data_IF_736292783779
#
_entry.id   IF_736292783779
#
_cell.length_a   1.000
_cell.length_b   1.000
_cell.length_c   1.000
_cell.angle_alpha   90.00
_cell.angle_beta   90.00
_cell.angle_gamma   90.00
#
_symmetry.space_group_name_H-M   'P 1'
#
loop_
_entity.id
_entity.type
_entity.pdbx_description
1 polymer ?
#
# COMPACT_ATOMS: atom_id res chain seq x y z
N UNK A 1 6.52 -2.12 10.55
CA UNK A 1 7.16 -1.43 9.16
C UNK A 1 6.97 -1.71 7.67
N UNK A 2 6.65 -0.76 6.96
CA UNK A 2 6.15 -1.07 5.70
C UNK A 2 7.74 -0.30 4.48
N UNK A 3 7.98 -0.33 3.65
CA UNK A 3 8.53 0.31 3.03
C UNK A 3 8.08 1.56 2.29
N UNK A 4 8.83 2.75 2.14
CA UNK A 4 8.72 3.88 1.09
C UNK A 4 8.40 3.64 0.23
N UNK A 5 9.27 2.76 -0.80
CA UNK A 5 8.57 2.45 -2.03
C UNK A 5 6.43 1.96 -2.36
N UNK A 6 6.53 1.10 -1.81
CA UNK A 6 4.72 0.51 -1.75
C UNK A 6 3.93 1.70 -1.30
N UNK A 7 4.53 2.40 -0.22
CA UNK A 7 3.36 3.44 0.26
C UNK A 7 3.30 4.49 -0.41
N UNK A 8 4.21 5.42 -1.24
CA UNK A 8 4.31 5.85 -2.49
C UNK A 8 3.81 5.39 -3.71
N UNK A 9 3.86 4.54 -4.20
CA UNK A 9 3.19 3.96 -5.32
C UNK A 9 1.95 3.66 -5.09
N UNK A 10 1.12 3.90 -4.52
CA UNK A 10 -0.10 3.99 -4.29
C UNK A 10 -1.05 2.23 -4.35
N UNK A 11 0.07 1.32 -3.60
CA UNK A 11 -0.59 0.13 -4.23
C UNK A 11 -1.97 -0.24 -3.28
N UNK A 12 -2.13 0.33 -2.28
CA UNK A 12 -3.38 0.11 -1.76
C UNK A 12 -3.76 1.27 -1.55
N UNK A 13 -5.48 1.37 -1.64
CA UNK A 13 -6.40 2.44 -2.26
C UNK A 13 -7.72 2.77 -1.65
N UNK A 14 -8.38 3.57 -1.44
CA UNK A 14 -9.82 3.36 -0.56
C UNK A 14 -10.55 2.31 -1.50
N UNK A 15 -11.08 1.83 -0.85
CA UNK A 15 -12.50 1.06 -1.99
C UNK A 15 -13.49 1.64 -2.35
N UNK A 16 -13.82 1.35 -3.56
CA UNK A 16 -14.78 2.15 -4.53
C UNK A 16 -16.22 2.04 -4.06
N UNK A 17 -16.70 2.87 -2.99
CA UNK A 17 -18.37 2.69 -2.59
C UNK A 17 -18.88 3.06 -3.92
N UNK A 18 -19.95 2.00 -4.87
CA UNK A 18 -20.33 2.44 -5.95
C UNK A 18 -21.57 1.71 -5.35
N UNK A 19 -23.09 2.44 -5.49
CA UNK A 19 -24.14 2.02 -5.89
C UNK A 19 -24.80 0.97 -6.40
N UNK A 20 -23.74 0.65 -7.93
CA UNK A 20 -24.23 0.01 -8.38
C UNK A 20 -23.51 -0.89 -8.20
N UNK A 21 -24.10 -2.03 -8.26
CA UNK A 21 -22.80 -3.62 -8.18
C UNK A 21 -22.33 -3.99 -9.57
N UNK A 22 -23.05 -3.42 -10.75
CA UNK A 22 -21.98 -3.54 -11.83
C UNK A 22 -20.68 -2.49 -11.96
N UNK A 23 -21.33 -1.88 -11.46
CA UNK A 23 -19.52 -0.54 -11.98
C UNK A 23 -18.56 -0.89 -10.87
N UNK A 24 -19.27 -1.11 -9.30
CA UNK A 24 -18.63 -2.00 -8.16
C UNK A 24 -17.81 -3.56 -8.82
N UNK A 25 -18.50 -4.20 -9.51
CA UNK A 25 -17.77 -5.24 -10.39
C UNK A 25 -16.62 -4.95 -11.54
N UNK A 26 -17.07 -3.75 -12.37
CA UNK A 26 -15.82 -3.38 -13.06
C UNK A 26 -14.57 -2.78 -12.94
N UNK A 27 -14.47 -2.04 -11.81
CA UNK A 27 -13.95 -1.29 -10.96
C UNK A 27 -13.00 -1.88 -10.09
N UNK A 28 -13.54 -3.40 -10.28
CA UNK A 28 -12.24 -4.42 -9.23
C UNK A 28 -11.36 -5.01 -10.62
N UNK A 29 -11.80 -4.78 -11.63
CA UNK A 29 -10.78 -5.31 -12.89
C UNK A 29 -9.27 -4.27 -12.90
N UNK A 30 -8.50 -5.34 -13.00
CA UNK A 30 -7.19 -4.69 -13.21
C UNK A 30 -6.70 -3.41 -13.12
N UNK A 31 -6.41 -2.93 -11.95
CA UNK A 31 -5.66 -1.24 -12.12
C UNK A 31 -4.15 -1.05 -12.49
N UNK A 32 -4.20 -0.17 -13.74
CA UNK A 32 -2.65 -0.59 -13.73
C UNK A 32 -2.39 1.11 -13.54
N UNK A 33 -1.47 1.33 -12.34
CA UNK A 33 -0.94 2.04 -11.91
C UNK A 33 0.30 2.53 -12.81
N UNK A 34 0.63 3.59 -13.41
CA UNK A 34 2.20 4.22 -13.40
C UNK A 34 2.83 4.87 -12.43
N UNK A 35 3.50 4.35 -11.97
CA UNK A 35 4.09 5.13 -10.76
C UNK A 35 5.25 5.54 -11.16
N UNK A 36 6.10 5.75 -12.43
CA UNK A 36 7.58 5.91 -12.46
C UNK A 36 7.66 7.49 -12.09
N UNK A 37 6.68 8.99 -11.92
CA UNK A 37 6.80 9.70 -11.36
C UNK A 37 7.65 9.54 -9.56
N UNK A 38 7.40 8.56 -8.78
CA UNK A 38 7.67 7.65 -7.86
C UNK A 38 9.31 7.25 -7.62
N UNK A 39 9.55 6.58 -8.84
CA UNK A 39 10.47 5.76 -9.14
C UNK A 39 12.37 6.28 -8.90
N UNK A 40 12.23 7.87 -8.89
CA UNK A 40 13.68 8.52 -8.94
C UNK A 40 13.60 8.63 -7.13
N UNK A 41 13.25 7.98 -6.47
CA UNK A 41 13.41 7.88 -5.29
C UNK A 41 13.36 6.43 -4.52
N UNK A 42 13.39 5.37 -5.78
CA UNK A 42 13.76 4.31 -4.92
C UNK A 42 15.03 3.97 -5.35
N UNK A 43 15.66 3.83 -4.26
CA UNK A 43 17.18 2.88 -4.25
C UNK A 43 17.40 2.04 -5.24
N UNK A 44 16.75 0.93 -5.24
CA UNK A 44 16.46 -0.14 -6.55
C UNK A 44 16.69 0.10 -7.52
N UNK A 45 15.71 1.32 -8.27
CA UNK A 45 15.45 1.70 -9.48
C UNK A 45 16.67 2.28 -10.07
N UNK A 46 17.58 3.27 -8.95
CA UNK A 46 18.73 3.96 -8.75
C UNK A 46 19.89 2.84 -9.35
N UNK A 47 20.47 1.97 -8.36
CA UNK A 47 20.68 0.72 -8.40
C UNK A 47 21.10 0.28 -9.47
N UNK A 48 19.42 0.03 -10.68
CA UNK A 48 19.57 -1.11 -11.62
C UNK A 48 19.75 -0.35 -12.57
N UNK A 49 19.15 0.86 -12.37
CA UNK A 49 19.10 1.87 -13.64
C UNK A 49 17.31 2.03 -14.40
N UNK A 50 16.52 1.10 -13.65
CA UNK A 50 15.29 1.46 -14.17
C UNK A 50 14.45 3.17 -14.63
N UNK A 51 13.44 3.30 -15.59
CA UNK A 51 13.16 4.51 -15.65
C UNK A 51 11.65 4.37 -15.54
N UNK A 52 10.88 3.36 -15.64
CA UNK A 52 9.32 2.92 -15.48
C UNK A 52 9.24 2.22 -14.07
N UNK A 53 8.08 2.33 -13.93
CA UNK A 53 7.39 1.02 -12.91
C UNK A 53 5.72 0.96 -12.91
N UNK A 54 5.67 -0.21 -13.10
CA UNK A 54 4.16 -0.12 -13.64
C UNK A 54 3.32 -1.14 -12.26
N UNK A 55 2.26 -1.25 -12.06
CA UNK A 55 1.81 -2.17 -11.32
C UNK A 55 0.79 -2.82 -11.69
N UNK A 56 0.31 -3.67 -12.25
CA UNK A 56 -0.53 -4.49 -12.83
C UNK A 56 -1.29 -5.22 -12.06
N UNK A 57 -2.86 -5.69 -11.86
CA UNK A 57 -3.83 -6.51 -11.05
C UNK A 57 -4.67 -6.43 -10.37
N UNK A 58 -5.46 -6.81 -9.17
CA UNK A 58 -6.80 -6.43 -8.37
C UNK A 58 -6.48 -4.90 -8.00
N UNK A 59 -7.42 -4.52 -7.93
CA UNK A 59 -7.41 -3.16 -6.71
C UNK A 59 -7.24 -3.66 -5.39
N UNK A 60 -6.15 -3.13 -4.61
CA UNK A 60 -5.91 -3.60 -3.16
C UNK A 60 -6.72 -2.71 -2.23
N UNK A 61 -7.19 -2.59 -1.49
CA UNK A 61 -8.26 -1.82 -0.35
C UNK A 61 -7.31 -1.48 0.99
N UNK A 62 -7.93 -0.91 1.39
CA UNK A 62 -6.78 -0.12 2.89
C UNK A 62 -7.69 -0.92 3.57
N UNK A 63 -8.78 -1.32 3.70
CA UNK A 63 -9.13 -2.04 5.14
C UNK A 63 -8.79 -3.45 5.36
N UNK A 64 -8.87 -4.11 4.06
CA UNK A 64 -8.60 -5.81 4.30
C UNK A 64 -7.06 -6.19 3.40
N UNK A 65 -6.72 -5.66 2.83
CA UNK A 65 -5.61 -5.95 1.76
C UNK A 65 -4.45 -5.59 2.49
N UNK A 66 -4.13 -4.27 3.05
CA UNK A 66 -3.15 -3.71 3.61
C UNK A 66 -3.09 -4.39 4.74
N UNK A 67 -3.75 -4.54 5.67
CA UNK A 67 -3.56 -5.18 6.89
C UNK A 67 -3.21 -6.94 6.58
N UNK A 68 -3.31 -7.65 5.91
CA UNK A 68 -2.89 -8.49 5.19
C UNK A 68 -1.36 -8.81 5.20
N UNK A 69 -1.09 -7.13 4.33
CA UNK A 69 0.17 -6.72 3.77
C UNK A 69 1.45 -6.46 5.03
N UNK A 70 0.34 -5.44 6.02
CA UNK A 70 1.22 -5.60 7.44
C UNK A 70 1.69 -7.07 8.11
N UNK A 71 0.36 -7.72 7.91
CA UNK A 71 0.59 -8.76 9.01
C UNK A 71 1.66 -9.71 7.91
N UNK A 72 1.78 -9.93 6.74
CA UNK A 72 3.34 -10.76 6.17
C UNK A 72 4.42 -9.85 6.67
N UNK A 73 4.63 -8.97 6.31
CA UNK A 73 5.78 -8.13 6.52
C UNK A 73 6.12 -8.48 7.90
N UNK A 74 5.22 -8.22 9.35
CA UNK A 74 5.19 -8.35 10.33
C UNK A 74 6.19 -10.18 10.71
N UNK A 75 5.08 -10.87 10.06
CA UNK A 75 6.08 -12.56 10.26
C UNK A 75 7.42 -12.87 9.21
N UNK A 76 7.47 -11.76 8.47
CA UNK A 76 8.72 -12.11 7.14
C UNK A 76 9.96 -11.48 8.45
N UNK A 77 9.25 -10.66 8.97
CA UNK A 77 10.51 -9.29 9.60
C UNK A 77 11.35 -10.26 11.34
N UNK A 78 9.92 -10.75 11.98
CA UNK A 78 10.10 -11.54 13.18
C UNK A 78 10.66 -12.72 12.70
N UNK A 79 11.04 -13.76 11.90
CA UNK A 79 10.88 -15.09 10.87
C UNK A 79 12.24 -14.75 10.42
N UNK A 80 13.09 -13.54 10.10
CA UNK A 80 14.40 -13.23 9.41
C UNK A 80 15.59 -14.68 9.94
N UNK A 81 15.60 -14.64 11.20
CA UNK A 81 16.19 -15.97 11.97
C UNK A 81 15.86 -17.18 12.07
N UNK A 82 13.99 -17.55 11.71
CA UNK A 82 13.41 -19.17 11.76
C UNK A 82 12.78 -19.42 10.52
N UNK A 83 13.27 -19.18 9.32
CA UNK A 83 12.59 -19.45 7.99
C UNK A 83 13.38 -21.13 8.10
N UNK A 84 12.38 -21.87 7.09
CA UNK A 84 12.64 -23.66 7.20
C UNK A 84 13.41 -23.63 6.25
N UNK A 85 14.24 -24.74 5.72
CA UNK A 85 16.06 -25.29 5.26
C UNK A 85 15.03 -24.45 3.71
N UNK A 86 13.50 -24.47 3.21
CA UNK A 86 12.99 -24.24 2.15
C UNK A 86 13.41 -22.59 1.85
N UNK A 87 13.31 -21.53 2.89
CA UNK A 87 12.89 -20.48 2.91
C UNK A 87 11.54 -20.05 2.81
N UNK A 88 10.68 -20.76 3.38
CA UNK A 88 8.99 -20.78 4.11
C UNK A 88 8.66 -20.62 5.35
N UNK A 89 8.18 -19.81 5.45
CA UNK A 89 7.57 -19.14 7.05
C UNK A 89 5.98 -20.19 7.64
N UNK A 90 5.75 -20.83 8.56
CA UNK A 90 4.69 -21.38 8.78
C UNK A 90 4.39 -20.70 10.50
N UNK A 91 2.91 -20.62 10.09
CA UNK A 91 2.39 -19.67 11.26
C UNK A 91 1.23 -20.01 11.22
N UNK A 92 0.17 -20.50 12.70
CA UNK A 92 -1.26 -20.37 12.36
C UNK A 92 -1.98 -19.02 11.91
N UNK A 93 -3.34 -19.54 11.73
CA UNK A 93 -4.06 -18.79 10.83
C UNK A 93 -4.44 -17.98 11.67
N UNK A 94 -4.83 -18.32 12.88
CA UNK A 94 -5.07 -17.01 14.04
C UNK A 94 -4.30 -16.04 14.47
N UNK A 95 -3.33 -16.91 14.19
CA UNK A 95 -1.67 -15.99 15.11
C UNK A 95 -1.83 -15.03 13.78
N UNK A 96 -1.48 -15.21 12.33
CA UNK A 96 -1.65 -14.64 11.60
C UNK A 96 -2.90 -13.26 11.10
N UNK A 97 -3.70 -13.84 11.34
CA UNK A 97 -4.74 -12.64 11.58
C UNK A 97 -4.89 -11.58 12.50
N UNK A 98 -4.23 -11.77 14.00
CA UNK A 98 -4.03 -11.08 14.81
C UNK A 98 -2.86 -9.87 14.97
N UNK A 99 -1.42 -10.55 13.69
CA UNK A 99 -0.85 -9.54 13.30
C UNK A 99 -0.92 -9.10 12.09
N UNK A 100 -2.19 -9.05 11.28
CA UNK A 100 -2.81 -7.83 10.22
C UNK A 100 -3.79 -7.34 11.43
N UNK A 101 -4.13 -7.33 12.14
CA UNK A 101 -4.65 -6.39 13.27
C UNK A 101 -6.48 -6.54 13.51
N UNK A 102 -6.67 -7.72 13.39
CA UNK A 102 -7.90 -8.68 12.97
C UNK A 102 -7.94 -8.79 14.69
N UNK A 103 -9.66 -8.91 15.39
CA UNK A 103 -9.47 -9.37 16.36
C UNK A 103 -9.93 -10.87 16.46
N UNK A 104 -9.81 -11.84 17.29
CA UNK A 104 -10.35 -13.25 17.58
C UNK A 104 -11.50 -13.11 17.37
N UNK A 105 -12.17 -12.25 17.82
CA UNK A 105 -13.74 -12.68 17.64
C UNK A 105 -14.47 -12.37 16.14
N UNK A 106 -13.40 -11.70 15.37
CA UNK A 106 -14.12 -11.81 13.71
C UNK A 106 -13.80 -13.13 13.38
N UNK A 107 -12.65 -13.99 13.49
CA UNK A 107 -12.76 -15.04 12.69
C UNK A 107 -13.22 -16.39 12.67
N UNK A 108 -14.67 -15.42 12.13
CA UNK A 108 -15.72 -16.56 11.38
C UNK A 108 -15.38 -16.96 9.90
N UNK A 109 -15.97 -17.89 9.60
CA UNK A 109 -15.84 -18.73 8.10
C UNK A 109 -15.69 -17.86 6.96
N UNK A 110 -16.82 -16.82 6.80
CA UNK A 110 -17.06 -15.45 6.00
C UNK A 110 -15.58 -15.10 6.03
N UNK A 111 -14.79 -14.50 6.89
CA UNK A 111 -13.56 -13.69 7.57
C UNK A 111 -12.23 -14.20 7.24
N UNK A 112 -12.48 -15.79 7.61
CA UNK A 112 -11.44 -16.47 6.54
C UNK A 112 -11.33 -16.43 5.21
N UNK A 113 -12.73 -16.70 4.04
CA UNK A 113 -12.68 -16.19 2.96
C UNK A 113 -12.02 -14.77 2.66
N UNK A 114 -12.17 -13.46 3.38
CA UNK A 114 -11.89 -12.34 2.93
C UNK A 114 -9.88 -12.61 3.40
N UNK A 115 -9.43 -13.26 3.96
CA UNK A 115 -8.39 -13.47 4.33
C UNK A 115 -8.05 -13.43 3.31
N UNK A 116 -8.26 -15.23 2.51
CA UNK A 116 -7.73 -15.96 1.58
C UNK A 116 -7.96 -15.04 0.10
N UNK A 117 -8.85 -14.33 0.42
CA UNK A 117 -9.16 -13.35 -1.02
C UNK A 117 -8.13 -12.45 -1.17
N UNK A 118 -7.39 -11.69 -0.17
CA UNK A 118 -6.57 -10.69 0.21
C UNK A 118 -5.62 -11.18 -0.33
N UNK A 119 -4.76 -12.63 0.32
CA UNK A 119 -3.70 -13.43 -0.40
C UNK A 119 -3.97 -13.20 -1.76
N UNK A 120 -4.66 -14.09 -2.47
CA UNK A 120 -5.02 -13.98 -3.74
C UNK A 120 -4.83 -12.75 -4.58
N UNK A 121 -5.28 -11.72 -4.02
CA UNK A 121 -4.99 -10.77 -5.07
C UNK A 121 -3.91 -10.12 -5.10
N UNK A 122 -2.85 -9.85 -3.40
CA UNK A 122 -1.53 -9.85 -3.60
C UNK A 122 -0.75 -10.28 -4.13
N UNK A 123 -0.74 -12.37 -4.53
CA UNK A 123 -0.40 -12.76 -5.37
C UNK A 123 -0.51 -12.47 -7.01
N UNK A 124 -1.44 -12.03 -7.35
CA UNK A 124 -1.87 -11.48 -8.61
C UNK A 124 -1.94 -10.21 -8.65
N UNK A 125 -1.05 -9.48 -8.00
CA UNK A 125 -0.22 -8.21 -7.96
C UNK A 125 1.27 -8.45 -8.54
N UNK A 126 1.19 -7.39 -9.63
CA UNK A 126 2.63 -7.58 -10.35
C UNK A 126 3.42 -6.05 -10.34
N UNK A 127 4.57 -6.00 -10.27
CA UNK A 127 5.34 -4.62 -10.19
C UNK A 127 6.28 -4.94 -11.29
N UNK A 128 6.20 -4.08 -12.34
CA UNK A 128 6.92 -4.05 -13.55
C UNK A 128 7.88 -3.24 -13.51
N UNK A 129 9.33 -3.27 -13.69
CA UNK A 129 10.53 -2.34 -14.13
C UNK A 129 10.73 -2.07 -15.20
N UNK A 130 10.83 -0.99 -15.64
CA UNK A 130 11.31 -1.31 -17.20
C UNK A 130 12.44 -0.01 -17.35
N UNK A 131 13.72 -0.58 -18.10
CA UNK A 131 14.68 0.42 -18.96
C UNK A 131 14.85 0.29 -20.23
N UNK A 132 15.26 1.44 -20.75
CA UNK A 132 15.24 1.41 -22.56
C UNK A 132 17.06 1.54 -21.98
N UNK A 133 17.53 0.27 -22.98
CA UNK A 133 19.01 0.39 -23.40
C UNK A 133 19.70 0.81 -24.73
N UNK A 134 19.18 1.79 -24.99
CA UNK A 134 19.44 2.58 -26.47
C UNK A 134 18.69 1.92 -27.54
N UNK A 135 18.90 2.24 -28.82
CA UNK A 135 17.66 1.63 -30.09
C UNK A 135 17.24 0.73 -29.40
N UNK A 136 16.08 0.83 -29.26
CA UNK A 136 14.69 -0.51 -29.52
C UNK A 136 14.78 -1.59 -28.51
N UNK A 137 16.19 -1.65 -27.88
CA UNK A 137 16.35 -2.69 -26.60
C UNK A 137 15.69 -2.22 -25.05
N UNK A 138 14.30 -3.11 -24.69
CA UNK A 138 13.76 -2.28 -23.35
C UNK A 138 14.18 -3.49 -22.71
N UNK A 139 15.01 -3.53 -21.31
CA UNK A 139 14.61 -4.29 -20.18
C UNK A 139 13.61 -4.61 -19.23
N UNK A 140 12.62 -5.56 -19.09
CA UNK A 140 11.52 -5.53 -18.28
C UNK A 140 11.72 -6.66 -17.44
N UNK A 141 11.65 -6.43 -15.95
CA UNK A 141 11.50 -7.18 -14.79
C UNK A 141 10.17 -7.07 -14.11
N UNK A 142 9.45 -8.40 -13.99
CA UNK A 142 8.37 -8.64 -13.26
C UNK A 142 8.53 -9.21 -11.80
N UNK A 143 8.04 -8.67 -11.30
CA UNK A 143 7.83 -8.90 -9.83
C UNK A 143 6.91 -9.26 -9.00
N UNK A 144 5.97 -10.29 -8.67
CA UNK A 144 4.94 -10.32 -7.88
C UNK A 144 5.29 -10.12 -6.62
N UNK A 145 4.34 -9.04 -5.53
CA UNK A 145 4.02 -8.81 -4.19
C UNK A 145 4.16 -9.70 -2.93
N UNK A 146 3.83 -11.24 -3.44
CA UNK A 146 3.97 -12.40 -2.53
C UNK A 146 4.86 -13.61 -3.70
N UNK A 147 5.40 -14.29 -3.58
CA UNK A 147 5.90 -15.67 -3.98
C UNK A 147 4.41 -16.57 -4.07
N UNK A 148 4.52 -17.12 -2.66
CA UNK A 148 3.40 -18.41 -2.58
C UNK A 148 2.92 -17.89 -1.44
N UNK A 149 1.51 -18.79 -1.42
CA UNK A 149 0.98 -18.90 -0.14
C UNK A 149 0.19 -19.83 -0.23
N UNK A 150 0.14 -20.58 0.76
CA UNK A 150 -0.55 -22.28 1.53
C UNK A 150 -1.47 -21.34 2.65
N UNK A 151 -2.81 -21.53 2.51
CA UNK A 151 -3.80 -21.66 3.74
C UNK A 151 -4.64 -23.15 4.05
N UNK A 152 -4.21 -23.53 4.90
CA UNK A 152 -4.91 -24.87 5.55
C UNK A 152 -5.39 -24.50 6.68
N UNK A 153 -6.96 -24.46 6.53
CA UNK A 153 -7.87 -23.90 7.17
C UNK A 153 -8.15 -25.09 8.47
N UNK A 154 -8.15 -26.33 7.93
CA UNK A 154 -8.54 -27.52 8.59
C UNK A 154 -7.33 -27.80 9.86
N UNK A 155 -6.19 -27.83 9.74
CA UNK A 155 -5.00 -27.31 10.79
C UNK A 155 -4.66 -26.14 11.40
N UNK A 156 -5.23 -24.99 10.90
CA UNK A 156 -5.03 -23.93 11.35
C UNK A 156 -4.03 -22.98 11.08
N UNK A 157 -3.80 -23.42 10.28
CA UNK A 157 -2.01 -22.73 9.19
C UNK A 157 -1.76 -22.20 7.94
N UNK A 158 -0.77 -21.29 8.03
CA UNK A 158 -0.58 -20.49 6.93
C UNK A 158 0.79 -20.27 6.36
N UNK A 159 1.20 -20.65 5.09
CA UNK A 159 2.64 -21.22 4.52
C UNK A 159 2.64 -19.91 3.94
N UNK A 160 3.54 -19.15 4.04
CA UNK A 160 4.09 -17.87 3.13
C UNK A 160 5.75 -18.47 2.89
N UNK A 161 5.78 -17.87 1.35
CA UNK A 161 6.67 -18.07 0.79
C UNK A 161 7.31 -16.50 0.43
N UNK A 162 8.39 -15.99 0.98
CA UNK A 162 8.38 -14.47 0.62
C UNK A 162 9.25 -14.74 -0.96
N UNK A 163 9.16 -13.61 -2.24
CA UNK A 163 9.73 -13.41 -3.06
C UNK A 163 10.79 -13.00 -2.78
N UNK A 164 11.72 -13.63 -3.49
CA UNK A 164 13.25 -13.02 -3.29
C UNK A 164 13.56 -11.54 -3.40
N UNK A 165 12.81 -10.54 -4.20
CA UNK A 165 12.54 -9.69 -4.40
C UNK A 165 11.76 -8.48 -3.46
N UNK A 166 10.67 -8.94 -2.98
CA UNK A 166 10.48 -8.79 -1.82
C UNK A 166 11.31 -8.84 -0.59
N UNK A 167 12.20 -9.28 -0.57
CA UNK A 167 13.49 -10.10 0.61
C UNK A 167 14.30 -8.49 0.06
N UNK A 168 14.69 -8.33 -0.91
CA UNK A 168 15.93 -7.15 -1.35
C UNK A 168 15.07 -6.00 -1.33
N UNK A 169 13.97 -5.23 -1.61
CA UNK A 169 12.75 -4.35 -1.63
C UNK A 169 12.68 -3.96 0.35
N UNK A 170 12.96 -5.25 1.29
CA UNK A 170 12.89 -4.74 2.13
C UNK A 170 13.93 -4.83 3.14
N UNK A 171 15.11 -5.18 2.80
CA UNK A 171 16.40 -5.03 3.26
C UNK A 171 16.91 -3.49 2.63
N UNK A 172 17.26 -3.50 1.43
CA UNK A 172 17.67 -2.41 0.67
C UNK A 172 17.14 -0.88 0.87
N UNK A 173 15.62 -1.11 1.19
CA UNK A 173 15.04 0.24 0.94
C UNK A 173 14.41 0.95 2.96
N UNK A 174 14.64 1.84 2.72
CA UNK A 174 14.49 2.85 4.04
C UNK A 174 12.92 2.66 4.59
N UNK A 175 13.16 1.85 5.43
CA UNK A 175 11.86 1.76 6.30
C UNK A 175 10.94 2.66 7.15
N UNK A 176 9.61 2.52 6.57
CA UNK A 176 8.66 3.28 7.69
C UNK A 176 8.41 2.41 8.28
N UNK A 177 8.60 3.66 9.71
CA UNK A 177 7.55 3.05 11.00
C UNK A 177 6.40 3.46 11.07
N UNK A 178 5.12 2.84 10.49
CA UNK A 178 3.65 3.24 10.21
C UNK A 178 3.58 2.86 11.62
N UNK A 179 3.01 4.14 12.59
CA UNK A 179 2.10 3.84 13.90
C UNK A 179 0.73 3.26 13.70
N UNK A 180 0.59 2.19 14.33
CA UNK A 180 -0.58 1.46 14.60
C UNK A 180 -1.60 2.16 14.98
N UNK A 181 -1.12 3.24 16.09
CA UNK A 181 -1.94 3.96 16.95
C UNK A 181 -3.11 4.86 15.54
N UNK A 182 -1.83 5.95 15.07
CA UNK A 182 -2.42 6.66 13.54
C UNK A 182 -3.67 5.57 12.83
N UNK A 183 -3.46 4.49 12.43
CA UNK A 183 -4.02 3.71 11.59
C UNK A 183 -5.43 3.21 12.57
N UNK A 184 -5.24 3.19 13.72
CA UNK A 184 -6.90 3.12 14.30
C UNK A 184 -7.07 4.12 14.61
N UNK A 185 -6.70 5.58 14.86
CA UNK A 185 -7.38 6.24 15.21
C UNK A 185 -7.91 7.03 13.56
N UNK A 186 -7.42 6.36 12.45
CA UNK A 186 -8.35 6.59 10.94
C UNK A 186 -9.31 5.35 10.56
N UNK A 187 -9.65 4.67 11.71
CA UNK A 187 -10.85 3.50 11.64
C UNK A 187 -11.51 4.47 10.48
N UNK A 188 -12.08 3.14 9.49
CA UNK A 188 -12.76 3.32 8.58
C UNK A 188 -13.00 4.57 7.83
N UNK A 189 -11.51 5.36 7.90
CA UNK A 189 -11.34 6.53 6.86
C UNK A 189 -10.37 6.31 6.07
N UNK A 190 -10.75 5.04 4.76
CA UNK A 190 -9.56 4.46 4.04
C UNK A 190 -8.82 5.94 3.64
N UNK A 191 -9.54 6.78 2.77
CA UNK A 191 -8.83 8.33 2.12
C UNK A 191 -7.67 8.79 3.15
N UNK A 192 -8.54 8.68 4.44
CA UNK A 192 -6.97 9.36 5.11
C UNK A 192 -6.08 8.72 5.88
N UNK A 193 -6.30 7.25 5.75
CA UNK A 193 -5.07 5.93 6.06
C UNK A 193 -4.54 6.06 4.97
N UNK A 194 -4.59 5.80 3.61
CA UNK A 194 -3.92 6.02 2.21
C UNK A 194 -3.31 7.32 2.05
N UNK A 195 -3.38 8.78 2.46
CA UNK A 195 -2.53 9.96 2.60
C UNK A 195 -2.07 9.79 3.77
N UNK A 196 -2.52 9.19 4.78
CA UNK A 196 -1.49 8.89 6.07
C UNK A 196 0.14 8.23 5.89
N UNK A 197 -0.30 7.20 5.27
CA UNK A 197 0.46 6.06 4.29
C UNK A 197 1.79 6.53 3.18
N UNK A 198 1.10 7.29 2.35
CA UNK A 198 1.75 8.30 1.45
C UNK A 198 2.67 9.70 1.98
N UNK A 199 2.05 10.38 3.13
CA UNK A 199 2.82 11.64 3.62
C UNK A 199 3.89 10.99 4.60
N UNK A 200 3.73 9.77 5.27
CA UNK A 200 4.76 8.94 5.96
C UNK A 200 5.97 8.89 5.03
N UNK A 201 5.82 8.55 3.69
CA UNK A 201 6.74 7.67 2.78
C UNK A 201 7.19 9.61 1.93
N UNK A 202 7.34 10.68 2.39
CA UNK A 202 7.49 11.91 1.73
C UNK A 202 8.74 12.27 2.58
N UNK A 203 10.06 13.49 1.91
CA UNK A 203 10.81 13.42 2.65
C UNK A 203 10.66 14.12 3.88
N UNK A 204 11.53 14.76 4.76
CA UNK A 204 10.69 15.57 6.22
C UNK A 204 10.40 16.84 5.67
N UNK A 205 10.86 17.61 4.86
CA UNK A 205 10.45 18.88 3.76
C UNK A 205 10.04 18.40 2.79
N UNK A 206 9.07 18.12 2.25
CA UNK A 206 8.20 18.08 1.17
C UNK A 206 7.99 18.98 0.60
N UNK A 207 8.03 19.21 -0.83
CA UNK A 207 7.82 20.47 -1.72
C UNK A 207 6.26 20.28 -1.78
N UNK A 208 5.46 21.06 -2.31
CA UNK A 208 4.05 21.44 -2.08
C UNK A 208 3.51 20.28 -2.75
N UNK A 209 2.69 19.43 -2.27
CA UNK A 209 1.39 18.36 -2.93
C UNK A 209 0.77 18.61 -3.62
N UNK A 210 0.30 18.71 -5.20
CA UNK A 210 -0.44 18.94 -6.07
C UNK A 210 -2.06 17.83 -5.40
N UNK A 211 -3.13 18.48 -5.53
CA UNK A 211 -4.40 17.80 -5.51
C UNK A 211 -4.39 16.49 -6.53
N UNK A 212 -3.62 16.86 -7.78
CA UNK A 212 -3.46 16.18 -8.76
C UNK A 212 -2.85 14.66 -8.15
N UNK A 213 -1.92 14.78 -7.51
CA UNK A 213 -0.94 13.65 -7.23
C UNK A 213 -1.73 13.02 -5.59
N UNK A 214 -2.73 13.95 -5.06
CA UNK A 214 -3.25 12.90 -3.72
C UNK A 214 -4.24 12.45 -4.15
N UNK A 215 -5.01 13.27 -5.74
CA UNK A 215 -6.03 12.37 -6.18
C UNK A 215 -5.03 11.14 -7.02
N UNK A 216 -4.49 10.97 -7.75
CA UNK A 216 -3.81 9.96 -8.49
C UNK A 216 -3.37 8.85 -7.30
N UNK A 217 -3.08 9.13 -6.02
CA UNK A 217 -2.55 8.41 -4.67
C UNK A 217 -3.87 7.62 -4.45
N UNK A 218 -5.20 8.00 -4.60
CA UNK A 218 -6.20 7.85 -4.17
C UNK A 218 -6.83 6.26 -5.01
N UNK A 219 -6.32 6.85 -6.49
CA UNK A 219 -7.07 6.31 -7.31
C UNK A 219 -8.49 6.33 -7.58
N UNK A 220 -8.99 7.56 -7.32
CA UNK A 220 -10.59 8.04 -7.17
C UNK A 220 -11.23 7.68 -8.83
N UNK A 221 -12.25 7.54 -8.79
CA UNK A 221 -12.90 7.48 -10.11
C UNK A 221 -13.88 8.46 -10.30
N UNK A 222 -14.35 9.49 -9.45
CA UNK A 222 -15.36 10.39 -9.34
C UNK A 222 -14.81 10.79 -10.46
N UNK A 223 -15.86 12.33 -10.55
CA UNK A 223 -15.79 13.76 -11.08
C UNK A 223 -14.66 14.39 -10.48
N UNK A 224 -13.74 14.86 -10.85
CA UNK A 224 -12.83 15.88 -10.10
C UNK A 224 -12.99 16.74 -9.11
N UNK A 225 -14.28 17.25 -9.00
CA UNK A 225 -14.75 18.32 -7.49
C UNK A 225 -15.13 17.17 -6.58
N UNK A 226 -15.29 15.93 -7.09
CA UNK A 226 -15.92 15.22 -6.06
C UNK A 226 -14.75 14.53 -5.61
N UNK A 227 -13.68 14.50 -5.94
CA UNK A 227 -12.23 13.84 -6.07
C UNK A 227 -10.97 15.46 -5.19
N UNK A 228 -11.66 16.13 -5.40
CA UNK A 228 -10.65 17.34 -4.66
C UNK A 228 -11.45 17.32 -2.99
N UNK A 229 -12.90 16.80 -2.85
CA UNK A 229 -13.64 17.25 -1.97
C UNK A 229 -13.00 16.02 -0.93
N UNK A 230 -13.39 14.90 -1.56
CA UNK A 230 -12.36 13.19 -0.73
C UNK A 230 -10.66 14.32 -0.77
N UNK A 231 -10.13 14.29 -0.71
CA UNK A 231 -8.66 15.01 -0.63
C UNK A 231 -8.39 15.53 0.49
N UNK A 232 -9.73 16.73 0.29
CA UNK A 232 -9.53 18.08 1.46
C UNK A 232 -9.98 17.17 2.89
N UNK A 233 -11.33 16.29 2.40
CA UNK A 233 -11.79 15.59 3.58
C UNK A 233 -10.33 14.93 4.34
N UNK A 234 -10.18 14.15 3.59
CA UNK A 234 -8.95 12.83 4.17
C UNK A 234 -7.75 13.96 4.83
N UNK A 235 -6.96 14.79 4.26
CA UNK A 235 -6.49 15.96 5.04
C UNK A 235 -6.91 16.71 6.48
N UNK A 236 -8.04 16.66 6.03
CA UNK A 236 -8.66 17.36 7.64
C UNK A 236 -9.00 16.20 8.52
N UNK A 237 -9.32 14.83 8.15
CA UNK A 237 -8.95 13.71 9.44
C UNK A 237 -7.99 13.63 9.81
N UNK A 238 -6.95 13.69 8.98
CA UNK A 238 -5.29 13.59 9.74
C UNK A 238 -4.99 14.90 10.72
N UNK A 239 -5.64 15.92 9.99
CA UNK A 239 -5.61 16.60 11.13
C UNK A 239 -6.04 17.49 12.44
N UNK A 240 -7.86 16.50 12.59
CA UNK A 240 -8.64 16.42 13.37
C UNK A 240 -7.56 15.99 14.62
N UNK A 241 -7.04 14.43 14.07
CA UNK A 241 -6.15 13.18 14.83
C UNK A 241 -4.97 14.10 15.19
N UNK A 242 -4.62 15.25 14.70
CA UNK A 242 -3.23 16.03 15.80
C UNK A 242 -2.13 15.07 14.89
N UNK A 243 -2.43 14.52 13.81
CA UNK A 243 -1.12 13.86 12.82
C UNK A 243 -0.78 15.16 11.56
N UNK A 244 -1.15 15.61 11.16
CA UNK A 244 -0.70 16.91 10.09
C UNK A 244 -1.16 17.85 10.24
N UNK A 245 0.07 19.03 10.02
CA UNK A 245 -0.51 20.39 10.19
C UNK A 245 -0.03 20.81 8.51
N UNK A 246 -0.76 21.74 7.86
CA UNK A 246 -0.98 22.02 6.45
C UNK A 246 -1.63 23.54 6.22
N UNK A 247 -1.38 23.75 4.94
CA UNK A 247 -1.60 24.94 4.27
C UNK A 247 -2.06 24.69 2.62
N UNK A 248 -3.10 24.98 2.56
CA UNK A 248 -3.65 25.03 0.95
C UNK A 248 -3.23 25.96 0.37
N UNK A 249 -2.56 25.89 -0.56
CA UNK A 249 -1.78 27.13 -1.67
C UNK A 249 -2.74 26.91 -2.89
N UNK A 250 -3.20 27.95 -3.04
CA UNK A 250 -3.56 28.36 -4.99
C UNK A 250 -3.43 29.31 -5.59
N UNK A 251 -2.61 28.94 -6.46
CA UNK A 251 -2.45 29.72 -7.75
C UNK A 251 -3.09 29.68 -8.74
N UNK A 252 -3.84 30.54 -9.36
CA UNK A 252 -4.73 30.75 -9.77
C UNK A 252 -6.08 28.92 -10.50
N UNK A 253 -5.71 28.34 -11.07
CA UNK A 253 -6.78 26.89 -10.73
C UNK A 253 -5.42 25.60 -10.94
N UNK A 254 -4.16 25.92 -10.38
CA UNK A 254 -3.48 25.07 -9.82
C UNK A 254 -3.76 24.75 -8.00
N UNK A 255 -3.86 24.08 -7.54
CA UNK A 255 -4.49 23.35 -5.93
C UNK A 255 -3.14 22.70 -5.29
N UNK A 256 -2.41 23.36 -4.35
CA UNK A 256 -1.80 22.08 -3.88
C UNK A 256 -1.31 22.54 -1.99
N UNK A 257 -0.60 21.53 -1.38
CA UNK A 257 -0.81 21.38 0.02
C UNK A 257 0.41 21.48 0.54
N UNK A 258 0.83 22.65 1.59
CA UNK A 258 2.11 22.68 1.96
C UNK A 258 2.20 21.47 3.45
N UNK A 259 2.86 20.83 3.32
CA UNK A 259 3.07 19.88 4.97
C UNK A 259 4.04 20.46 5.12
N UNK A 260 3.51 21.28 6.90
CA UNK A 260 4.36 22.49 8.04
C UNK A 260 4.69 20.95 8.73
N UNK A 261 4.11 20.41 9.23
CA UNK A 261 4.40 19.42 10.11
C UNK A 261 3.75 17.98 10.05
N UNK A 262 4.64 17.23 10.52
CA UNK A 262 3.99 15.35 11.03
C UNK A 262 4.10 15.04 12.30
N UNK A 263 2.97 15.59 13.20
CA UNK A 263 3.18 14.19 14.75
C UNK A 263 3.26 12.97 14.15
N UNK A 264 4.57 12.18 14.25
CA UNK A 264 3.97 10.72 14.48
C UNK A 264 3.49 10.60 15.94
N UNK A 265 4.02 11.04 17.03
CA UNK A 265 3.75 10.35 18.20
C UNK A 265 1.95 10.80 18.57
N UNK A 266 1.45 11.64 17.93
CA UNK A 266 -0.35 12.06 18.07
C UNK A 266 -0.92 12.22 19.29
N UNK A 267 -0.86 13.28 19.85
CA UNK A 267 -1.40 13.98 21.03
C UNK A 267 -2.42 12.42 21.42
#
# INVERSE_FOLDING_TARGET
>A
SSTVPLMRLGVFVPTLKSTNKAIAKKSNVGSNINASDDLRHLELAKSEGFERITISGPRLDMDTDFKVWTGIISVLTDNELESNEDGTISIRFTEFAMRCGFSRGRLKAEFREKIKDSLRKLMSNVVEFSKDRGTNIEVTKFVQLIGESTVDIGNDKVILTPSKTLKDLYVGEYKILLKLRALKALARKESAQALYTFIEALPPNPIPVSIERFRKRLSLTSRPALQNSTVRKALKQLEDIGYLEYQELKEGNKIAFQIIKRNPSLK
#
